data_IF_770547257106
#
_entry.id   IF_770547257106
#
_cell.length_a   1.000
_cell.length_b   1.000
_cell.length_c   1.000
_cell.angle_alpha   90.00
_cell.angle_beta   90.00
_cell.angle_gamma   90.00
#
_symmetry.space_group_name_H-M   'P 1'
#
loop_
_entity.id
_entity.type
_entity.pdbx_description
1 polymer ?
#
# COMPACT_ATOMS: atom_id res chain seq x y z
N UNK A 1 -12.77 -34.11 -4.19
CA UNK A 1 -12.64 -32.58 -4.51
C UNK A 1 -11.10 -32.47 -3.21
N UNK A 2 -11.82 -32.66 -2.19
CA UNK A 2 -11.19 -32.14 -0.86
C UNK A 2 -9.84 -32.60 -0.50
N UNK A 3 -9.74 -33.87 -0.33
CA UNK A 3 -8.38 -34.75 -0.62
C UNK A 3 -7.55 -34.30 -1.38
N UNK A 4 -7.69 -33.98 -2.65
CA UNK A 4 -6.80 -33.98 -3.86
C UNK A 4 -6.68 -32.10 -3.77
N UNK A 5 -7.47 -31.31 -2.82
CA UNK A 5 -7.26 -29.85 -2.90
C UNK A 5 -6.15 -29.88 -2.07
N UNK A 6 -6.24 -30.59 -1.38
CA UNK A 6 -5.37 -30.45 0.39
C UNK A 6 -3.87 -31.23 -0.31
N UNK A 7 -3.94 -32.05 -1.18
CA UNK A 7 -2.58 -32.48 -1.76
C UNK A 7 -1.73 -31.39 -2.68
N UNK A 8 -2.74 -30.71 -3.43
CA UNK A 8 -2.59 -29.73 -4.62
C UNK A 8 -1.45 -28.63 -3.51
N UNK A 9 -2.42 -27.89 -2.25
CA UNK A 9 -2.38 -26.91 -1.49
C UNK A 9 -1.06 -27.31 -0.94
N UNK A 10 -0.38 -28.63 -0.13
CA UNK A 10 0.51 -29.12 0.48
C UNK A 10 1.50 -29.34 -0.22
N UNK A 11 1.39 -29.07 -1.50
CA UNK A 11 2.90 -29.68 -1.96
C UNK A 11 4.07 -28.65 -1.71
N UNK A 12 4.97 -29.08 -1.87
CA UNK A 12 6.46 -28.17 -1.23
C UNK A 12 6.82 -27.19 -2.45
N UNK A 13 6.76 -27.92 -3.33
CA UNK A 13 6.76 -27.07 -4.56
C UNK A 13 6.22 -26.17 -5.31
N UNK A 14 6.52 -25.25 -6.16
CA UNK A 14 5.81 -24.56 -6.92
C UNK A 14 4.87 -25.32 -7.63
N UNK A 15 3.86 -25.23 -7.91
CA UNK A 15 2.83 -25.58 -9.18
C UNK A 15 2.87 -24.70 -10.41
N UNK A 16 3.30 -25.42 -11.40
CA UNK A 16 3.30 -24.95 -12.75
C UNK A 16 2.05 -24.68 -13.42
N UNK A 17 2.03 -24.13 -14.76
CA UNK A 17 0.83 -24.16 -15.32
C UNK A 17 0.03 -25.78 -15.86
N UNK A 18 1.32 -26.17 -16.14
CA UNK A 18 0.53 -27.71 -16.49
C UNK A 18 0.14 -28.85 -15.61
N UNK A 19 0.19 -28.48 -14.04
CA UNK A 19 0.04 -29.69 -13.38
C UNK A 19 -1.58 -28.57 -12.40
N UNK A 20 -1.70 -27.43 -12.77
CA UNK A 20 -2.93 -26.58 -12.60
C UNK A 20 -3.56 -27.01 -13.49
N UNK A 21 -3.46 -27.20 -15.10
CA UNK A 21 -4.16 -27.45 -15.59
C UNK A 21 -4.98 -28.81 -15.93
N UNK A 22 -4.05 -30.06 -15.41
CA UNK A 22 -4.17 -31.34 -14.83
C UNK A 22 -5.45 -31.29 -13.67
N UNK A 23 -4.94 -30.63 -12.70
CA UNK A 23 -5.86 -30.34 -11.66
C UNK A 23 -7.35 -30.05 -12.13
N UNK A 24 -7.15 -28.58 -12.93
CA UNK A 24 -8.58 -28.01 -13.24
C UNK A 24 -9.30 -29.23 -14.22
N UNK A 25 -8.63 -29.64 -15.17
CA UNK A 25 -9.15 -30.72 -15.87
C UNK A 25 -9.88 -32.28 -15.04
N UNK A 26 -10.05 -32.11 -13.74
CA UNK A 26 -10.12 -33.05 -13.22
C UNK A 26 -11.50 -32.56 -11.92
N UNK A 27 -11.09 -31.46 -11.69
CA UNK A 27 -11.78 -30.43 -10.89
C UNK A 27 -12.28 -28.56 -11.50
N UNK A 28 -12.93 -29.02 -12.41
CA UNK A 28 -12.92 -27.59 -12.53
C UNK A 28 -13.82 -25.95 -12.11
N UNK A 29 -12.68 -25.20 -12.33
CA UNK A 29 -13.01 -23.81 -10.85
C UNK A 29 -14.59 -23.59 -10.78
N UNK A 30 -15.84 -23.70 -11.66
CA UNK A 30 -17.04 -23.73 -11.20
C UNK A 30 -17.33 -24.45 -10.10
N UNK A 31 -16.96 -25.66 -10.20
CA UNK A 31 -17.07 -26.97 -8.90
C UNK A 31 -16.32 -26.58 -7.58
N UNK A 32 -15.36 -26.13 -7.80
CA UNK A 32 -14.36 -25.67 -6.86
C UNK A 32 -15.24 -24.03 -6.37
N UNK A 33 -15.39 -23.42 -7.14
CA UNK A 33 -16.37 -22.14 -6.60
C UNK A 33 -17.43 -22.36 -6.06
N UNK A 34 -18.38 -23.37 -6.72
CA UNK A 34 -19.52 -23.94 -6.10
C UNK A 34 -18.93 -24.49 -4.60
N UNK A 35 -18.05 -25.84 -4.36
CA UNK A 35 -17.78 -25.89 -3.43
C UNK A 35 -17.86 -25.15 -2.17
N UNK A 36 -16.82 -23.83 -2.77
CA UNK A 36 -16.27 -22.87 -1.61
C UNK A 36 -18.02 -21.82 -0.86
N UNK A 37 -18.80 -21.76 -1.82
CA UNK A 37 -19.90 -21.18 -1.54
C UNK A 37 -20.89 -21.71 -0.88
N UNK A 38 -20.79 -23.43 -1.22
CA UNK A 38 -21.65 -23.54 0.08
C UNK A 38 -21.50 -23.94 1.56
N UNK A 39 -22.27 -23.41 2.62
CA UNK A 39 -22.19 -23.45 3.61
C UNK A 39 -22.09 -24.66 4.33
N UNK A 40 -21.71 -25.91 4.28
CA UNK A 40 -21.80 -27.03 4.52
C UNK A 40 -20.88 -27.03 5.49
N UNK A 41 -21.44 -27.81 6.84
CA UNK A 41 -20.52 -28.02 7.37
C UNK A 41 -19.31 -29.32 7.73
N UNK A 42 -18.63 -29.40 6.35
CA UNK A 42 -17.54 -30.13 6.58
C UNK A 42 -15.91 -29.32 7.14
N UNK A 43 -15.72 -29.91 8.06
CA UNK A 43 -14.26 -29.52 8.38
C UNK A 43 -13.16 -28.77 7.14
N UNK A 44 -12.56 -27.57 7.93
CA UNK A 44 -11.58 -27.41 7.04
C UNK A 44 -11.49 -26.89 5.75
N UNK A 45 -12.79 -27.60 5.00
CA UNK A 45 -13.23 -27.73 3.82
C UNK A 45 -12.82 -25.96 2.78
N UNK A 46 -13.74 -24.62 3.63
CA UNK A 46 -13.03 -23.44 3.31
C UNK A 46 -11.89 -23.24 3.38
N UNK A 47 -11.35 -23.71 4.10
CA UNK A 47 -9.54 -22.99 4.28
C UNK A 47 -8.17 -24.08 3.63
N UNK A 48 -9.11 -25.42 2.91
CA UNK A 48 -8.68 -26.26 1.96
C UNK A 48 -8.67 -25.54 0.58
N UNK A 49 -10.16 -25.44 0.28
CA UNK A 49 -9.81 -24.66 -1.47
C UNK A 49 -9.81 -23.46 -1.29
N UNK A 50 -9.78 -22.64 -0.16
CA UNK A 50 -8.79 -21.29 -0.48
C UNK A 50 -7.44 -21.48 -0.68
N UNK A 51 -6.75 -21.84 0.10
CA UNK A 51 -5.38 -22.41 0.08
C UNK A 51 -4.79 -23.12 -1.37
N UNK A 52 -5.67 -24.10 -2.05
CA UNK A 52 -5.76 -24.41 -3.19
C UNK A 52 -5.83 -23.53 -3.96
N UNK A 53 -6.78 -23.06 -4.40
CA UNK A 53 -6.58 -21.79 -5.48
C UNK A 53 -6.21 -20.69 -5.43
N UNK A 54 -5.53 -20.30 -4.24
CA UNK A 54 -4.53 -19.48 -3.98
C UNK A 54 -2.84 -19.67 -4.75
N UNK A 55 -3.00 -21.04 -4.90
CA UNK A 55 -1.83 -21.84 -5.51
C UNK A 55 -2.47 -21.87 -7.21
N UNK A 56 -3.25 -22.09 -7.26
CA UNK A 56 -4.16 -21.80 -9.09
C UNK A 56 -3.47 -20.84 -9.13
N UNK A 57 -4.57 -19.76 -8.89
CA UNK A 57 -4.21 -18.16 -9.58
C UNK A 57 -2.56 -17.45 -9.20
N UNK A 58 -1.75 -18.22 -8.64
CA UNK A 58 -0.46 -17.47 -8.64
C UNK A 58 0.10 -18.33 -9.86
N UNK A 59 0.00 -18.93 -10.59
CA UNK A 59 0.51 -19.58 -11.90
C UNK A 59 -0.29 -18.48 -13.30
N UNK A 60 0.49 -18.66 -14.75
CA UNK A 60 0.21 -17.72 -15.19
C UNK A 60 -1.36 -18.61 -15.95
N UNK A 61 -1.44 -20.11 -16.16
CA UNK A 61 -2.76 -20.51 -16.39
C UNK A 61 -4.01 -20.04 -15.84
N UNK A 62 -3.43 -20.29 -14.47
CA UNK A 62 -4.85 -19.87 -12.99
C UNK A 62 -5.07 -18.48 -13.38
N UNK A 63 -4.29 -17.45 -13.44
CA UNK A 63 -4.57 -15.80 -13.92
C UNK A 63 -5.18 -15.47 -15.17
N UNK A 64 -4.85 -16.12 -16.21
CA UNK A 64 -5.99 -16.33 -17.58
C UNK A 64 -7.12 -16.58 -17.37
N UNK A 65 -7.28 -16.98 -16.12
CA UNK A 65 -9.09 -17.53 -16.03
C UNK A 65 -9.69 -16.59 -15.25
N UNK A 66 -8.78 -15.91 -14.36
CA UNK A 66 -9.83 -14.90 -13.52
C UNK A 66 -10.75 -13.99 -14.26
N UNK A 67 -10.34 -13.50 -15.39
CA UNK A 67 -11.65 -12.47 -16.20
C UNK A 67 -13.00 -13.11 -16.43
N UNK A 68 -12.74 -14.50 -16.70
CA UNK A 68 -14.33 -15.43 -16.72
C UNK A 68 -15.14 -15.88 -15.16
N UNK A 69 -13.71 -15.43 -13.97
CA UNK A 69 -14.84 -15.34 -12.64
C UNK A 69 -14.64 -14.26 -11.87
N UNK A 70 -14.99 -12.94 -12.62
CA UNK A 70 -14.72 -11.92 -12.05
C UNK A 70 -16.24 -11.77 -11.14
N UNK A 71 -17.11 -12.42 -11.57
CA UNK A 71 -18.39 -12.04 -10.07
C UNK A 71 -17.72 -12.68 -9.24
N UNK A 72 -16.87 -14.28 -8.94
CA UNK A 72 -16.54 -14.63 -7.53
C UNK A 72 -15.77 -13.75 -7.26
N UNK A 73 -14.76 -13.05 -7.85
CA UNK A 73 -13.75 -11.89 -7.43
C UNK A 73 -14.53 -10.54 -6.54
N UNK A 74 -15.93 -10.61 -7.23
CA UNK A 74 -16.70 -9.40 -6.59
C UNK A 74 -17.22 -9.95 -5.07
N UNK A 75 -17.87 -10.99 -5.46
CA UNK A 75 -18.66 -11.53 -4.38
C UNK A 75 -17.61 -12.05 -2.90
N UNK A 76 -16.87 -12.27 -4.05
CA UNK A 76 -15.54 -13.05 -2.16
C UNK A 76 -14.73 -11.23 -1.67
N UNK A 77 -14.74 -9.89 -2.53
CA UNK A 77 -14.35 -8.97 -1.71
C UNK A 77 -15.75 -8.71 -0.63
N UNK A 78 -16.57 -9.07 -0.60
CA UNK A 78 -17.89 -8.68 -0.23
C UNK A 78 -18.07 -9.97 1.10
N UNK A 79 -17.63 -11.19 1.11
CA UNK A 79 -17.76 -12.17 1.82
C UNK A 79 -17.17 -12.00 3.32
N UNK A 80 -18.17 -12.45 3.63
CA UNK A 80 -18.51 -12.41 5.15
C UNK A 80 -16.89 -13.22 5.79
N UNK A 81 -16.48 -14.01 5.67
CA UNK A 81 -14.96 -15.25 5.46
C UNK A 81 -14.11 -13.99 5.24
N UNK A 82 -13.44 -13.81 6.12
CA UNK A 82 -11.43 -13.36 6.38
C UNK A 82 -10.75 -13.86 5.36
N UNK A 83 -11.04 -15.44 5.10
CA UNK A 83 -10.11 -16.34 4.01
C UNK A 83 -10.44 -16.46 2.92
N UNK A 84 -11.69 -16.01 2.52
CA UNK A 84 -12.34 -16.06 1.06
C UNK A 84 -12.03 -14.54 0.79
N UNK A 85 -12.18 -13.52 1.75
CA UNK A 85 -11.98 -11.98 1.25
C UNK A 85 -10.45 -11.96 1.13
N UNK A 86 -9.76 -12.57 1.80
CA UNK A 86 -7.99 -12.40 1.22
C UNK A 86 -7.71 -13.01 0.19
N UNK A 87 -8.25 -14.38 -0.19
CA UNK A 87 -8.15 -15.02 -1.27
C UNK A 87 -8.58 -13.73 -2.63
N UNK A 88 -9.69 -13.51 -2.31
CA UNK A 88 -10.19 -12.33 -3.66
C UNK A 88 -9.68 -11.11 -3.62
N UNK A 89 -8.63 -10.55 -2.54
CA UNK A 89 -7.96 -9.64 -2.71
C UNK A 89 -6.55 -10.17 -3.28
N UNK A 90 -5.89 -11.37 -2.88
CA UNK A 90 -4.97 -11.85 -3.49
C UNK A 90 -5.03 -12.32 -5.41
N UNK A 91 -6.10 -12.55 -5.62
CA UNK A 91 -6.31 -13.01 -7.13
C UNK A 91 -6.73 -11.17 -7.49
N UNK A 92 -6.99 -10.21 -7.29
CA UNK A 92 -6.94 -8.93 -7.73
C UNK A 92 -5.89 -8.89 -8.26
N UNK A 93 -4.61 -9.13 -7.37
CA UNK A 93 -3.18 -8.61 -7.93
C UNK A 93 -2.81 -9.66 -9.00
N UNK A 94 -2.93 -10.59 -9.14
CA UNK A 94 -3.12 -11.46 -10.16
C UNK A 94 -3.52 -11.24 -11.74
N UNK A 95 -4.84 -9.86 -11.47
CA UNK A 95 -5.07 -9.54 -13.02
C UNK A 95 -5.24 -8.31 -13.00
N UNK A 96 -5.87 -7.62 -14.00
CA UNK A 96 -4.76 -6.50 -14.34
C UNK A 96 -5.69 -6.10 -15.43
N UNK A 97 -6.31 -6.02 -15.95
CA UNK A 97 -7.49 -6.21 -17.13
C UNK A 97 -8.98 -5.18 -16.18
N UNK A 98 -9.17 -3.65 -17.17
CA UNK A 98 -10.35 -3.35 -17.28
C UNK A 98 -11.29 -3.36 -16.48
N UNK A 99 -11.71 -4.49 -15.39
CA UNK A 99 -12.51 -4.10 -14.55
C UNK A 99 -12.27 -3.30 -13.32
N UNK A 100 -11.43 -2.19 -12.80
CA UNK A 100 -10.79 -1.78 -11.72
C UNK A 100 -11.42 -1.13 -10.86
N UNK A 101 -12.51 -0.42 -11.78
CA UNK A 101 -13.41 0.96 -11.32
C UNK A 101 -14.23 0.52 -10.15
N UNK A 102 -14.45 -1.04 -10.54
CA UNK A 102 -15.59 -1.79 -10.21
C UNK A 102 -15.06 -2.52 -8.10
N UNK A 103 -13.55 -3.09 -8.91
CA UNK A 103 -12.96 -3.50 -7.84
C UNK A 103 -12.34 -2.54 -6.76
N UNK A 104 -12.17 -1.58 -7.27
CA UNK A 104 -11.29 -0.41 -6.40
C UNK A 104 -12.27 0.00 -5.14
N UNK A 105 -13.39 0.19 -5.08
CA UNK A 105 -13.82 0.81 -3.86
C UNK A 105 -14.00 -0.74 -2.76
N UNK A 106 -14.12 -1.88 -3.48
CA UNK A 106 -14.07 -3.25 -2.46
C UNK A 106 -13.00 -3.32 -2.10
N UNK A 107 -11.49 -3.07 -2.73
CA UNK A 107 -10.65 -3.42 -2.20
C UNK A 107 -10.38 -2.15 -0.97
N UNK A 108 -10.67 -1.18 -0.72
CA UNK A 108 -10.20 -0.03 -0.02
C UNK A 108 -11.37 -0.11 1.20
N UNK A 109 -12.70 -0.73 0.87
CA UNK A 109 -13.39 -1.58 2.18
C UNK A 109 -12.45 -2.71 3.19
N UNK A 110 -12.22 -3.41 2.07
CA UNK A 110 -11.16 -4.43 2.56
C UNK A 110 -9.95 -3.81 3.36
N UNK A 111 -9.40 -3.09 2.88
CA UNK A 111 -7.77 -1.86 4.01
C UNK A 111 -8.72 -1.65 4.79
N UNK A 112 -9.90 -1.21 5.06
CA UNK A 112 -10.42 0.44 6.24
C UNK A 112 -11.26 -1.04 6.59
N UNK A 113 -12.25 -2.20 6.81
CA UNK A 113 -13.19 -2.53 7.49
C UNK A 113 -12.68 -3.80 8.05
N UNK A 114 -11.69 -4.39 7.69
CA UNK A 114 -11.16 -6.20 7.22
C UNK A 114 -10.25 -6.25 8.60
N UNK A 115 -9.93 -7.38 8.83
CA UNK A 115 -8.17 -8.10 9.42
C UNK A 115 -7.25 -7.43 8.72
N UNK A 116 -6.53 -7.77 9.94
CA UNK A 116 -4.71 -6.70 9.51
C UNK A 116 -4.14 -7.90 7.98
N UNK A 117 -4.32 -9.45 7.65
CA UNK A 117 -4.31 -10.32 6.62
C UNK A 117 -4.97 -9.72 5.88
N UNK A 118 -6.41 -9.81 5.76
CA UNK A 118 -7.07 -8.89 4.41
C UNK A 118 -6.54 -7.75 3.91
N UNK A 119 -6.80 -6.79 5.02
CA UNK A 119 -6.07 -5.37 4.79
C UNK A 119 -4.79 -5.28 4.07
N UNK A 120 -3.75 -6.34 4.72
CA UNK A 120 -2.44 -6.54 4.00
C UNK A 120 -2.17 -6.87 2.46
N UNK A 121 -3.53 -7.81 2.39
CA UNK A 121 -3.85 -8.18 0.90
C UNK A 121 -4.18 -7.13 -0.33
N UNK A 122 -5.09 -6.58 0.69
CA UNK A 122 -5.93 -5.59 0.00
C UNK A 122 -4.63 -4.07 -0.69
N UNK A 123 -3.97 -3.97 0.41
CA UNK A 123 -2.69 -3.29 -0.05
C UNK A 123 -1.87 -3.78 -0.88
N UNK A 124 -1.45 -4.77 -0.74
CA UNK A 124 -0.54 -5.09 -2.17
C UNK A 124 -1.33 -5.47 -3.31
N UNK A 125 -2.53 -5.77 -3.58
CA UNK A 125 -3.42 -5.95 -4.80
C UNK A 125 -3.59 -4.57 -5.08
N UNK A 126 -3.68 -3.24 -4.21
CA UNK A 126 -3.90 -1.72 -5.07
C UNK A 126 -2.04 -1.79 -5.09
N UNK A 127 -1.55 -1.90 -4.35
CA UNK A 127 0.06 -1.52 -5.39
C UNK A 127 0.44 -2.28 -6.20
N UNK A 128 -0.29 -3.36 -6.65
CA UNK A 128 -0.01 -4.17 -8.11
C UNK A 128 -0.63 -3.42 -9.04
N UNK A 129 -2.37 -2.63 -8.70
CA UNK A 129 -2.95 -2.08 -9.74
C UNK A 129 -2.20 -0.45 -10.17
N UNK A 130 -1.73 -0.11 -9.35
CA UNK A 130 -0.69 1.58 -9.18
C UNK A 130 0.41 1.62 -9.88
N UNK A 131 1.01 0.29 -10.62
CA UNK A 131 2.18 -0.04 -11.04
C UNK A 131 1.11 0.51 -13.01
N UNK A 132 0.30 0.43 -12.93
CA UNK A 132 -0.96 0.59 -14.48
C UNK A 132 -1.42 2.18 -14.57
N UNK A 133 -1.30 2.55 -15.49
CA UNK A 133 -1.86 3.90 -15.53
C UNK A 133 -3.61 4.22 -15.20
N UNK A 134 -4.27 2.70 -15.69
CA UNK A 134 -5.72 2.77 -15.85
C UNK A 134 -6.19 2.34 -13.95
N UNK A 135 -4.97 1.86 -13.51
CA UNK A 135 -4.95 1.47 -11.81
C UNK A 135 -4.63 3.07 -11.18
N UNK A 136 -3.68 3.92 -11.62
CA UNK A 136 -3.86 5.29 -10.86
C UNK A 136 -4.97 6.38 -11.17
N UNK A 137 -5.65 6.20 -12.06
CA UNK A 137 -6.98 7.40 -12.54
C UNK A 137 -8.06 6.91 -11.13
N UNK A 138 -8.39 5.96 -10.66
CA UNK A 138 -9.28 5.62 -9.45
C UNK A 138 -8.94 6.12 -8.17
N UNK A 139 -7.16 6.65 -7.78
CA UNK A 139 -6.72 6.33 -6.84
C UNK A 139 -7.23 8.00 -5.93
N UNK A 140 -8.38 7.28 -5.07
CA UNK A 140 -8.84 8.35 -4.01
C UNK A 140 -9.17 9.88 -4.60
N UNK A 141 -10.60 9.54 -4.30
CA UNK A 141 -11.72 10.70 -4.52
C UNK A 141 -12.35 9.93 -2.65
N UNK A 142 -12.16 11.18 -1.60
CA UNK A 142 -13.08 11.01 -0.54
C UNK A 142 -13.11 10.39 0.18
N UNK A 143 -12.28 9.38 0.45
CA UNK A 143 -11.56 7.63 1.41
C UNK A 143 -11.70 8.61 2.58
N UNK A 144 -10.40 9.26 2.98
CA UNK A 144 -10.46 9.64 4.70
C UNK A 144 -11.72 10.36 5.34
N UNK A 145 -11.93 11.19 5.08
CA UNK A 145 -13.35 11.65 5.67
C UNK A 145 -15.06 10.42 6.03
N UNK A 146 -14.52 9.90 5.67
CA UNK A 146 -15.78 8.05 5.76
C UNK A 146 -14.87 7.37 7.26
N UNK A 147 -13.77 7.50 7.30
CA UNK A 147 -13.27 6.08 7.83
C UNK A 147 -12.88 5.92 9.13
N UNK A 148 -13.27 4.85 10.20
CA UNK A 148 -12.20 5.26 11.59
C UNK A 148 -11.07 5.89 11.86
N UNK A 149 -10.65 5.85 13.12
CA UNK A 149 -9.22 6.10 13.25
C UNK A 149 -8.04 5.16 12.53
N UNK A 150 -8.48 4.26 12.89
CA UNK A 150 -7.42 2.69 12.48
C UNK A 150 -7.70 2.85 10.62
N UNK A 151 -9.00 3.09 10.34
CA UNK A 151 -8.87 3.18 9.11
C UNK A 151 -8.22 4.25 8.23
N UNK A 152 -8.13 4.92 9.25
CA UNK A 152 -7.93 6.58 8.28
C UNK A 152 -5.92 6.15 8.22
N UNK A 153 -5.49 6.01 9.50
CA UNK A 153 -4.31 5.47 9.41
C UNK A 153 -3.73 4.21 8.55
N UNK A 154 -4.54 3.26 8.19
CA UNK A 154 -4.41 2.33 7.13
C UNK A 154 -4.55 3.17 5.59
N UNK A 155 -5.19 3.67 5.43
CA UNK A 155 -5.09 4.73 4.41
C UNK A 155 -4.10 5.73 4.01
N UNK A 156 -3.80 6.25 5.51
CA UNK A 156 -2.02 6.82 5.35
C UNK A 156 -1.08 6.23 4.81
N UNK A 157 -1.11 4.50 5.32
CA UNK A 157 0.12 3.76 5.64
C UNK A 157 -0.04 3.10 3.87
N UNK A 158 -1.25 3.03 3.11
CA UNK A 158 -1.39 2.54 1.91
C UNK A 158 -0.68 4.01 1.12
N UNK A 159 -1.08 5.16 1.23
CA UNK A 159 -0.25 6.12 0.83
C UNK A 159 1.23 5.94 0.54
N UNK A 160 1.75 5.88 2.16
CA UNK A 160 3.22 5.90 1.93
C UNK A 160 3.35 4.62 1.16
N UNK A 161 2.80 3.46 0.97
CA UNK A 161 3.67 2.09 0.38
C UNK A 161 3.28 2.62 -1.34
N UNK A 162 2.28 3.34 -1.39
CA UNK A 162 2.66 3.80 -3.20
C UNK A 162 3.51 4.81 -3.42
N UNK A 163 4.08 5.66 -2.95
CA UNK A 163 4.86 6.74 -3.00
C UNK A 163 5.90 5.54 -3.52
N UNK A 164 6.54 4.86 -2.26
CA UNK A 164 7.19 3.31 -2.96
C UNK A 164 7.29 2.75 -4.10
N UNK A 165 6.32 2.89 -5.14
CA UNK A 165 6.14 1.79 -6.14
C UNK A 165 6.76 2.51 -7.30
N UNK A 166 6.64 4.36 -7.24
CA UNK A 166 7.59 4.75 -8.94
C UNK A 166 7.64 6.59 -8.28
N UNK A 167 8.51 7.09 -9.02
CA UNK A 167 8.27 8.40 -8.92
C UNK A 167 6.83 8.97 -9.88
N UNK A 168 6.20 7.69 -10.47
CA UNK A 168 5.40 8.49 -12.03
C UNK A 168 3.91 8.31 -10.60
N UNK A 169 3.63 7.28 -9.74
CA UNK A 169 3.18 7.15 -8.62
C UNK A 169 3.03 8.34 -8.20
N UNK A 170 4.12 8.56 -7.02
CA UNK A 170 4.53 9.07 -5.89
C UNK A 170 3.70 10.90 -6.73
N UNK A 171 4.17 10.89 -7.75
CA UNK A 171 4.03 12.56 -8.56
C UNK A 171 2.37 12.73 -8.90
N UNK A 172 1.76 11.30 -9.00
CA UNK A 172 0.23 11.43 -8.94
C UNK A 172 -0.47 11.65 -7.89
N UNK A 173 -0.27 11.09 -6.77
CA UNK A 173 -0.12 11.28 -5.14
C UNK A 173 -0.12 12.56 -4.85
N UNK A 174 1.03 13.42 -5.40
CA UNK A 174 1.21 14.76 -4.86
C UNK A 174 0.17 15.86 -5.32
N UNK A 175 0.07 15.21 -6.51
CA UNK A 175 -0.94 16.51 -7.46
C UNK A 175 -2.01 15.91 -6.98
N UNK A 176 -2.65 14.90 -6.57
CA UNK A 176 -4.02 14.91 -5.97
C UNK A 176 -4.12 15.27 -4.80
N UNK A 177 -3.26 16.28 -4.35
CA UNK A 177 -3.27 16.40 -2.71
C UNK A 177 -3.61 15.39 -2.01
N UNK A 178 -3.08 14.44 -1.93
CA UNK A 178 -3.34 13.47 -0.95
C UNK A 178 -2.31 13.36 0.53
N UNK A 179 -1.09 13.97 0.27
CA UNK A 179 -0.39 14.80 1.45
C UNK A 179 -1.22 15.23 2.27
N UNK A 180 -2.25 16.20 2.38
CA UNK A 180 -3.03 16.76 3.00
C UNK A 180 -3.54 16.41 4.21
N UNK A 181 -4.15 15.20 3.88
CA UNK A 181 -4.47 14.59 5.05
C UNK A 181 -3.57 13.25 6.09
N UNK A 182 -2.19 13.57 5.88
CA UNK A 182 -1.48 13.73 7.22
C UNK A 182 -1.73 14.73 7.59
N UNK A 183 -1.51 15.73 7.07
CA UNK A 183 -1.96 17.46 7.94
C UNK A 183 -2.66 17.34 8.31
N UNK A 184 -3.91 16.85 7.99
CA UNK A 184 -5.38 16.98 8.83
C UNK A 184 -5.53 15.96 10.29
N UNK A 185 -4.27 15.27 10.42
CA UNK A 185 -4.37 14.29 11.43
C UNK A 185 -2.92 14.78 11.92
N UNK A 186 -2.31 15.41 11.89
CA UNK A 186 -1.69 15.72 12.39
C UNK A 186 -2.23 17.30 13.59
N UNK A 187 -2.84 17.56 12.69
CA UNK A 187 -3.52 18.92 13.61
C UNK A 187 -4.62 18.90 14.11
N UNK A 188 -5.12 17.37 14.65
CA UNK A 188 -6.20 16.67 14.69
C UNK A 188 -5.74 16.53 16.68
N UNK A 189 -5.25 17.79 17.34
CA UNK A 189 -4.89 17.37 19.13
C UNK A 189 -5.36 16.43 19.69
N UNK A 190 -6.87 16.17 19.10
CA UNK A 190 -7.48 15.56 20.27
C UNK A 190 -7.13 13.75 20.05
N UNK A 191 -6.10 13.40 19.23
CA UNK A 191 -5.94 11.84 18.80
C UNK A 191 -4.59 11.67 18.71
N UNK A 192 -4.03 11.65 20.50
CA UNK A 192 -2.73 12.06 20.13
C UNK A 192 -1.48 10.36 19.57
N UNK A 193 -2.43 9.13 20.11
CA UNK A 193 -2.22 8.29 19.23
C UNK A 193 -2.08 7.70 18.13
N UNK A 194 -3.49 8.20 17.18
CA UNK A 194 -2.89 8.89 15.92
C UNK A 194 -2.05 9.85 15.31
N UNK A 195 -2.15 10.89 15.92
CA UNK A 195 -0.34 11.71 15.79
C UNK A 195 0.66 10.99 15.62
N UNK A 196 1.13 10.28 16.35
CA UNK A 196 2.27 9.94 16.26
C UNK A 196 2.30 8.78 15.66
N UNK A 197 1.18 8.00 15.31
CA UNK A 197 0.94 7.14 13.80
C UNK A 197 1.08 7.86 12.64
N UNK A 198 0.96 8.90 12.73
CA UNK A 198 1.25 9.38 11.17
C UNK A 198 2.13 10.29 11.35
N UNK A 199 2.96 10.69 12.42
CA UNK A 199 4.22 11.22 12.36
C UNK A 199 5.35 9.61 12.05
N UNK A 200 5.38 8.40 12.55
CA UNK A 200 6.16 7.24 11.65
C UNK A 200 5.40 6.90 10.59
N UNK A 201 4.33 7.70 9.86
CA UNK A 201 4.29 7.17 8.52
C UNK A 201 4.96 7.91 7.96
N UNK A 202 4.99 9.76 8.81
CA UNK A 202 6.01 10.26 7.75
C UNK A 202 7.79 9.56 7.95
N UNK A 203 8.10 9.39 8.83
CA UNK A 203 9.24 8.75 8.88
C UNK A 203 9.19 8.07 8.27
N UNK A 204 8.52 7.09 7.72
CA UNK A 204 9.07 5.98 6.60
C UNK A 204 9.13 6.93 5.57
N UNK A 205 7.88 7.51 5.50
CA UNK A 205 7.75 8.45 3.36
C UNK A 205 9.21 9.34 3.52
N UNK A 206 9.74 9.67 4.53
CA UNK A 206 10.70 10.66 4.26
C UNK A 206 12.09 9.35 4.29
N UNK A 207 11.95 8.08 4.07
CA UNK A 207 13.10 7.38 4.08
C UNK A 207 12.97 6.84 2.41
N UNK A 208 11.81 6.71 1.50
CA UNK A 208 11.50 6.58 0.15
C UNK A 208 12.24 7.63 -0.38
N UNK A 209 12.90 6.71 -0.94
CA UNK A 209 13.50 7.37 -2.37
C UNK A 209 12.55 8.32 -3.68
N UNK A 210 11.65 8.06 -3.39
CA UNK A 210 10.41 8.68 -4.25
C UNK A 210 9.60 9.54 -3.08
N UNK A 211 9.89 10.05 -1.83
CA UNK A 211 8.80 10.36 -0.70
C UNK A 211 9.36 11.86 -0.50
N UNK A 212 11.12 11.34 -0.43
CA UNK A 212 11.62 12.37 0.02
C UNK A 212 11.77 14.35 -0.45
N UNK A 213 11.49 13.73 -1.77
CA UNK A 213 11.71 15.09 -2.57
C UNK A 213 10.55 16.17 -2.76
N UNK A 214 8.71 15.17 -2.28
CA UNK A 214 8.17 15.69 -2.15
C UNK A 214 7.49 16.53 -1.10
N UNK A 215 8.14 15.71 0.12
CA UNK A 215 8.12 16.18 1.61
C UNK A 215 8.49 17.57 1.75
N UNK A 216 9.82 17.81 1.26
CA UNK A 216 10.91 18.99 1.04
C UNK A 216 9.65 20.65 0.28
N UNK A 217 9.30 19.39 -0.65
CA UNK A 217 8.27 20.70 -1.64
C UNK A 217 7.14 21.08 -0.44
N UNK A 218 6.33 20.68 0.18
CA UNK A 218 5.20 20.78 0.87
C UNK A 218 5.31 22.10 1.87
N UNK A 219 3.68 22.01 2.82
CA UNK A 219 3.68 22.05 3.60
C UNK A 219 4.40 21.85 4.83
N UNK A 220 4.99 20.66 4.71
CA UNK A 220 5.26 19.40 6.20
C UNK A 220 6.58 20.01 6.90
N UNK A 221 7.62 20.71 6.31
CA UNK A 221 8.28 21.58 7.05
C UNK A 221 8.19 22.69 7.76
N UNK A 222 7.10 23.44 7.33
CA UNK A 222 6.40 24.25 8.46
C UNK A 222 5.74 23.70 9.54
N UNK A 223 5.18 22.61 8.97
CA UNK A 223 4.22 21.99 10.22
C UNK A 223 5.12 21.12 11.11
N UNK A 224 5.88 20.61 10.74
CA UNK A 224 7.50 19.98 11.60
C UNK A 224 8.05 21.17 12.61
N UNK A 225 8.03 22.11 12.18
CA UNK A 225 8.93 23.13 12.78
C UNK A 225 7.73 23.77 13.75
N UNK A 226 6.82 23.89 13.50
CA UNK A 226 5.05 24.26 14.37
C UNK A 226 5.35 23.79 15.23
N UNK A 227 5.09 22.29 15.14
CA UNK A 227 5.11 21.14 16.30
C UNK A 227 6.27 21.00 17.35
N UNK A 228 7.71 21.07 16.73
CA UNK A 228 8.88 21.31 17.66
C UNK A 228 8.56 22.56 18.36
N UNK A 229 8.64 23.85 18.04
CA UNK A 229 8.36 24.77 18.82
C UNK A 229 6.78 24.83 19.66
N UNK A 230 6.04 24.39 19.41
CA UNK A 230 5.05 24.39 20.44
C UNK A 230 5.43 23.42 21.55
N UNK A 231 5.28 24.35 23.13
CA UNK A 231 5.78 24.06 24.26
C UNK A 231 4.58 23.15 24.44
N UNK A 232 3.63 23.53 23.97
CA UNK A 232 2.09 22.39 24.42
C UNK A 232 2.21 21.17 24.25
N UNK A 233 3.04 20.66 22.98
CA UNK A 233 2.82 19.51 22.03
C UNK A 233 3.65 18.58 23.06
N UNK A 234 3.05 17.21 23.49
CA UNK A 234 3.80 16.47 23.55
C UNK A 234 5.08 15.97 23.69
N UNK A 235 6.34 15.73 24.50
CA UNK A 235 7.51 15.83 24.08
C UNK A 235 7.79 14.57 23.03
N UNK A 236 7.33 13.44 22.84
CA UNK A 236 7.18 12.40 22.26
C UNK A 236 6.96 12.59 20.76
N UNK A 237 5.70 13.46 20.41
CA UNK A 237 5.30 13.98 19.21
C UNK A 237 6.73 15.12 18.61
N UNK A 238 7.01 16.00 19.65
CA UNK A 238 8.26 17.01 19.44
C UNK A 238 9.37 16.05 18.73
N UNK A 239 9.82 15.04 19.54
CA UNK A 239 10.91 14.14 19.00
C UNK A 239 10.72 13.73 17.90
N UNK A 240 9.65 12.47 17.82
CA UNK A 240 9.41 12.65 16.30
C UNK A 240 9.94 13.39 15.46
N UNK A 241 8.82 14.65 15.46
CA UNK A 241 9.25 15.90 14.22
C UNK A 241 10.49 16.12 14.09
N UNK A 242 11.19 16.23 15.00
CA UNK A 242 12.70 16.07 15.00
C UNK A 242 13.24 15.55 14.12
N UNK A 243 13.16 14.39 14.45
CA UNK A 243 13.83 12.98 13.87
C UNK A 243 13.44 13.36 12.27
N UNK A 244 12.63 13.59 11.74
CA UNK A 244 11.76 13.57 10.27
C UNK A 244 12.22 14.74 9.51
N UNK A 245 12.46 15.73 10.34
CA UNK A 245 13.40 17.01 9.69
C UNK A 245 14.83 16.80 10.12
N UNK A 246 15.77 15.89 10.26
CA UNK A 246 16.75 15.23 10.38
C UNK A 246 17.03 14.52 9.22
N UNK A 247 16.16 13.85 9.32
CA UNK A 247 15.89 12.86 7.67
C UNK A 247 15.93 14.02 6.65
N UNK A 248 14.63 14.44 6.34
CA UNK A 248 14.92 15.28 5.31
C UNK A 248 15.76 16.34 4.86
N UNK A 249 16.69 17.15 6.21
CA UNK A 249 17.90 17.06 6.19
C UNK A 249 19.26 16.46 5.62
N UNK A 250 18.97 15.05 5.70
CA UNK A 250 20.20 14.25 5.14
C UNK A 250 20.33 14.39 3.59
N UNK A 251 19.44 15.04 2.99
CA UNK A 251 19.55 15.36 1.60
C UNK A 251 20.70 16.86 1.41
N UNK A 252 20.55 17.78 2.24
CA UNK A 252 21.47 18.98 2.43
C UNK A 252 22.96 18.46 2.52
N UNK A 253 23.12 17.05 3.26
CA UNK A 253 24.29 16.16 3.34
C UNK A 253 24.94 15.97 2.01
N UNK A 254 24.16 15.61 1.36
CA UNK A 254 24.94 15.27 -0.22
C UNK A 254 25.18 16.14 -1.16
N UNK A 255 24.22 17.15 -0.89
CA UNK A 255 24.44 18.41 -1.69
C UNK A 255 25.91 18.54 -0.85
N UNK A 256 26.07 19.12 -0.06
CA UNK A 256 27.12 19.52 0.89
C UNK A 256 28.58 18.70 0.27
N UNK A 257 28.53 17.33 0.42
CA UNK A 257 29.52 16.35 -0.25
C UNK A 257 29.66 16.54 -1.51
N UNK A 258 28.67 16.79 -2.35
CA UNK A 258 29.23 16.93 -3.78
C UNK A 258 29.72 18.55 -4.04
N UNK A 259 29.13 19.70 -3.32
CA UNK A 259 29.98 20.84 -2.97
C UNK A 259 31.30 21.04 -2.59
N UNK A 260 31.74 20.08 -2.11
CA UNK A 260 33.10 19.46 -1.06
C UNK A 260 34.24 18.74 -2.38
N UNK A 261 33.59 17.86 -2.71
CA UNK A 261 34.06 17.30 -3.96
C UNK A 261 35.06 18.21 -5.14
N UNK A 262 33.00 18.83 -5.83
CA UNK A 262 33.94 19.62 -6.97
C UNK A 262 34.53 20.92 -6.72
N UNK A 263 35.06 21.48 -5.42
CA UNK A 263 35.81 22.59 -5.07
C UNK A 263 37.25 22.39 -5.72
N UNK A 264 37.64 22.93 -7.25
CA UNK A 264 38.44 22.48 -7.58
C UNK A 264 38.32 24.13 -8.25
N UNK A 265 37.64 25.05 -8.51
CA UNK A 265 36.94 25.82 -9.60
C UNK A 265 36.96 26.90 -8.47
N UNK A 266 37.60 27.88 -8.60
CA UNK A 266 37.74 28.89 -7.68
C UNK A 266 36.31 29.64 -8.14
N UNK A 267 35.80 29.92 -8.87
CA UNK A 267 34.00 30.65 -9.29
C UNK A 267 33.20 29.51 -8.70
N UNK A 268 33.37 28.50 -8.74
CA UNK A 268 32.50 27.71 -8.42
C UNK A 268 32.02 27.72 -6.84
N UNK A 269 33.68 27.67 -6.28
CA UNK A 269 33.23 27.43 -4.56
C UNK A 269 33.16 28.88 -4.27
N UNK A 270 33.35 29.96 -4.75
CA UNK A 270 32.79 31.34 -3.91
C UNK A 270 31.09 31.27 -4.66
N UNK A 271 30.85 30.68 -5.17
CA UNK A 271 29.58 30.82 -4.90
C UNK A 271 28.63 29.43 -4.24
N UNK A 272 29.20 28.91 -3.90
CA UNK A 272 29.31 27.66 -3.19
C UNK A 272 28.88 28.05 -1.81
N UNK A 273 30.10 29.63 -1.70
CA UNK A 273 29.89 29.54 0.03
C UNK A 273 29.00 30.63 0.29
N UNK A 274 28.83 31.44 -0.73
CA UNK A 274 27.88 32.58 -0.80
C UNK A 274 26.47 31.96 -0.51
N UNK A 275 26.24 30.62 -1.40
CA UNK A 275 24.96 29.91 -1.13
C UNK A 275 24.68 29.17 -0.41
N UNK A 276 25.66 28.71 0.50
CA UNK A 276 25.59 28.37 2.15
C UNK A 276 25.34 29.44 3.00
N UNK A 277 25.89 30.73 2.24
CA UNK A 277 26.00 31.60 3.61
C UNK A 277 24.56 32.43 3.44
N UNK A 278 23.72 32.23 2.22
CA UNK A 278 22.06 32.62 2.47
C UNK A 278 21.48 31.76 3.70
N UNK A 279 21.82 30.45 4.08
CA UNK A 279 21.11 29.68 4.72
C UNK A 279 21.46 30.11 6.31
N UNK A 280 22.34 30.85 6.55
CA UNK A 280 22.84 31.16 8.23
C UNK A 280 23.50 30.44 8.54
#
# INVERSE_FOLDING_TARGET
LLEAASDFASYPGFQNDEAVKKFLDKFPLPVIISALQCKGDVPSLETTLVACLERVFNTKYGASLIPQFMSFVQVGLQAESQIVRRLACKTVSCFLENALVIIYPLLLDCLVNSDELVAKASTDAIKSLAKYPEGMEVIFDNLASRCSSLGRIRVLSLIVKLFSVSTTVASTIYNSNLLSLFEAEILNANDMLATLSVLELLYELSESPHGTDFLARGTFLQLLTSTISNTSVESILRSRAIMIIGRLFSTVKTVLNVLGERMHDTDEFETAVEALGQIG
#
